data_IF_408276382108
#
_entry.id   IF_408276382108
#
_cell.length_a   1.000
_cell.length_b   1.000
_cell.length_c   1.000
_cell.angle_alpha   90.00
_cell.angle_beta   90.00
_cell.angle_gamma   90.00
#
_symmetry.space_group_name_H-M   'P 1'
#
loop_
_entity.id
_entity.type
_entity.pdbx_description
1 polymer ?
#
# COMPACT_ATOMS: atom_id res chain seq x y z
N UNK A 1 -10.28 24.46 -4.47
CA UNK A 1 -11.14 23.79 -4.76
C UNK A 1 -11.21 22.30 -4.17
N UNK A 2 -12.37 21.70 -3.91
CA UNK A 2 -12.70 20.61 -3.12
C UNK A 2 -12.90 19.63 -3.89
N UNK A 3 -12.40 18.39 -3.90
CA UNK A 3 -13.00 17.32 -4.03
C UNK A 3 -13.27 16.33 -3.56
N UNK A 4 -14.33 15.43 -3.79
CA UNK A 4 -15.05 14.38 -3.14
C UNK A 4 -14.89 13.15 -4.11
N UNK A 5 -14.45 12.28 -3.71
CA UNK A 5 -14.63 10.65 -3.84
C UNK A 5 -15.20 9.81 -3.23
N UNK A 6 -16.48 9.05 -4.36
CA UNK A 6 -17.42 8.48 -3.88
C UNK A 6 -17.51 7.21 -4.23
N UNK A 7 -17.78 6.16 -3.67
CA UNK A 7 -17.66 4.73 -4.04
C UNK A 7 -19.02 4.89 -4.94
N UNK A 8 -19.65 5.06 -5.13
CA UNK A 8 -20.84 4.68 -5.79
C UNK A 8 -21.40 5.79 -7.02
N UNK A 9 -20.42 6.47 -7.60
CA UNK A 9 -20.78 7.76 -8.52
C UNK A 9 -19.07 8.38 -8.76
N UNK A 10 -18.05 7.89 -8.33
CA UNK A 10 -16.61 8.34 -9.41
C UNK A 10 -16.49 9.46 -8.33
N UNK A 11 -16.01 10.45 -8.79
CA UNK A 11 -15.53 12.08 -8.31
C UNK A 11 -16.51 13.34 -8.80
N UNK A 12 -16.89 14.27 -7.46
CA UNK A 12 -17.01 15.42 -7.90
C UNK A 12 -16.72 16.37 -7.49
N UNK A 13 -16.77 17.27 -8.05
CA UNK A 13 -16.11 18.77 -7.85
C UNK A 13 -16.81 19.89 -7.11
N UNK A 14 -16.85 20.41 -5.88
CA UNK A 14 -17.52 21.18 -5.57
C UNK A 14 -17.13 22.41 -5.62
N UNK A 15 -17.88 23.49 -6.59
CA UNK A 15 -18.19 24.66 -6.57
C UNK A 15 -18.96 25.90 -5.90
N UNK A 16 -18.85 27.28 -6.51
CA UNK A 16 -20.01 27.77 -5.91
C UNK A 16 -20.32 28.29 -7.32
N UNK A 17 -21.66 28.30 -7.36
CA UNK A 17 -22.96 29.29 -8.94
C UNK A 17 -22.37 30.47 -8.62
N UNK A 18 -23.34 31.04 -9.59
CA UNK A 18 -23.42 32.61 -9.47
C UNK A 18 -24.28 33.26 -8.58
N UNK A 19 -24.83 32.37 -7.82
CA UNK A 19 -25.57 33.28 -6.33
C UNK A 19 -25.06 32.77 -5.34
N UNK A 20 -23.63 32.39 -5.35
CA UNK A 20 -23.23 31.55 -4.35
C UNK A 20 -24.02 30.59 -3.51
N UNK A 21 -24.62 29.72 -4.40
CA UNK A 21 -25.32 28.30 -3.69
C UNK A 21 -23.57 27.75 -4.14
N UNK A 22 -24.21 26.16 -3.24
CA UNK A 22 -23.10 25.17 -3.76
C UNK A 22 -23.35 24.48 -4.89
N UNK A 23 -22.54 24.36 -5.77
CA UNK A 23 -22.60 23.37 -6.86
C UNK A 23 -22.13 21.97 -7.33
N UNK A 24 -22.53 21.08 -7.46
CA UNK A 24 -21.85 19.87 -7.54
C UNK A 24 -21.50 19.41 -8.94
N UNK A 25 -20.11 19.15 -9.71
CA UNK A 25 -19.92 18.95 -10.83
C UNK A 25 -19.21 17.99 -10.70
N UNK A 26 -19.83 16.50 -11.83
CA UNK A 26 -19.87 15.25 -11.96
C UNK A 26 -19.72 14.70 -13.10
N UNK A 27 -20.05 13.39 -13.46
CA UNK A 27 -19.81 12.69 -14.60
C UNK A 27 -21.17 13.18 -15.62
N UNK A 28 -22.82 13.30 -14.62
CA UNK A 28 -24.17 13.24 -14.75
C UNK A 28 -24.01 14.72 -16.01
N UNK A 29 -23.01 16.04 -15.45
CA UNK A 29 -23.15 17.43 -15.67
C UNK A 29 -21.82 17.65 -16.38
N UNK A 30 -21.08 18.17 -15.62
CA UNK A 30 -20.09 19.32 -16.66
C UNK A 30 -19.04 18.36 -16.69
N UNK A 31 -18.80 17.57 -16.00
CA UNK A 31 -17.34 16.37 -16.04
C UNK A 31 -17.47 15.18 -16.87
N UNK A 32 -18.18 15.37 -18.08
CA UNK A 32 -18.69 14.11 -18.80
C UNK A 32 -16.95 13.61 -19.40
N UNK A 33 -15.76 13.78 -19.40
CA UNK A 33 -14.72 13.31 -20.03
C UNK A 33 -14.36 12.18 -18.79
N UNK A 34 -14.92 12.61 -16.89
CA UNK A 34 -14.68 10.98 -16.20
C UNK A 34 -14.71 9.91 -16.93
N UNK A 35 -14.26 8.74 -16.85
CA UNK A 35 -14.08 7.71 -17.04
C UNK A 35 -14.83 6.82 -16.14
N UNK A 36 -16.27 7.04 -16.15
CA UNK A 36 -17.15 6.62 -15.31
C UNK A 36 -17.80 5.08 -15.37
N UNK A 37 -17.82 4.84 -16.37
CA UNK A 37 -17.80 3.50 -16.74
C UNK A 37 -17.47 2.26 -16.22
N UNK A 38 -16.06 2.74 -16.39
CA UNK A 38 -14.90 2.19 -15.75
C UNK A 38 -14.42 2.19 -14.40
N UNK A 39 -14.43 3.94 -14.36
CA UNK A 39 -14.35 4.13 -12.95
C UNK A 39 -14.95 4.97 -11.64
N UNK A 40 -16.04 3.73 -11.92
CA UNK A 40 -17.23 3.83 -10.97
C UNK A 40 -16.92 4.17 -9.50
N UNK A 41 -16.67 2.92 -8.75
CA UNK A 41 -15.94 3.42 -7.64
C UNK A 41 -14.61 3.89 -7.11
N UNK A 42 -15.11 4.91 -6.68
CA UNK A 42 -13.58 5.87 -6.35
C UNK A 42 -13.72 5.70 -4.96
N UNK A 43 -12.09 4.88 -4.49
CA UNK A 43 -11.77 4.67 -3.24
C UNK A 43 -10.97 5.38 -2.26
N UNK A 44 -10.22 6.34 -3.16
CA UNK A 44 -9.42 7.65 -2.23
C UNK A 44 -9.21 8.37 -3.50
N UNK A 45 -8.41 9.57 -2.86
CA UNK A 45 -8.10 10.81 -3.70
C UNK A 45 -6.87 11.95 -3.00
N UNK A 46 -6.29 12.24 -3.88
CA UNK A 46 -5.17 13.02 -3.52
C UNK A 46 -4.90 14.08 -4.22
N UNK A 47 -3.98 14.68 -3.92
CA UNK A 47 -2.84 15.49 -4.94
C UNK A 47 -1.75 15.20 -4.96
N UNK A 48 -0.90 14.97 -5.77
CA UNK A 48 1.24 15.43 -6.60
C UNK A 48 1.72 16.28 -6.09
N UNK A 49 3.10 16.31 -6.28
CA UNK A 49 3.11 17.95 -6.10
C UNK A 49 4.11 17.98 -7.54
N UNK A 50 3.51 17.83 -8.38
CA UNK A 50 3.07 18.00 -9.82
C UNK A 50 1.75 18.87 -10.21
N UNK A 51 0.96 19.02 -9.36
CA UNK A 51 -0.42 19.24 -9.32
C UNK A 51 -1.30 18.50 -10.08
N UNK A 52 -1.18 17.62 -9.92
CA UNK A 52 -2.47 16.18 -10.64
C UNK A 52 -2.94 15.86 -9.54
N UNK A 53 -4.29 16.01 -9.63
CA UNK A 53 -4.97 14.66 -8.79
C UNK A 53 -4.89 13.35 -9.31
N UNK A 54 -4.97 12.48 -8.18
CA UNK A 54 -5.05 11.02 -8.73
C UNK A 54 -6.00 10.71 -7.79
N UNK A 55 -7.33 9.42 -8.23
CA UNK A 55 -7.97 9.20 -7.46
C UNK A 55 -8.04 7.32 -7.92
N UNK A 56 -7.94 6.56 -7.15
CA UNK A 56 -7.55 5.18 -6.82
C UNK A 56 -9.01 4.67 -6.87
N UNK A 57 -9.38 3.51 -7.51
CA UNK A 57 -10.49 2.79 -7.78
C UNK A 57 -10.32 1.86 -8.08
N UNK A 58 -11.70 0.87 -8.06
CA UNK A 58 -11.73 -0.92 -8.04
C UNK A 58 -11.09 -0.84 -9.25
N UNK A 59 -10.65 -0.34 -10.34
CA UNK A 59 -10.56 -0.32 -11.41
C UNK A 59 -9.00 0.04 -12.73
N UNK A 60 -8.36 0.39 -11.61
CA UNK A 60 -7.29 1.55 -11.43
C UNK A 60 -7.21 2.74 -10.75
N UNK A 61 -5.93 3.78 -11.51
CA UNK A 61 -6.24 4.75 -11.29
C UNK A 61 -6.41 5.72 -11.93
N UNK A 62 -6.70 6.92 -11.49
CA UNK A 62 -7.03 8.05 -13.05
C UNK A 62 -6.84 8.88 -11.85
N UNK A 63 -5.75 9.98 -13.06
CA UNK A 63 -5.48 10.92 -13.22
C UNK A 63 -5.86 12.46 -13.57
N UNK A 64 -5.25 13.70 -13.55
CA UNK A 64 -5.61 14.18 -13.80
C UNK A 64 -4.98 15.96 -13.78
N UNK A 65 -4.75 17.09 -14.44
CA UNK A 65 -4.21 18.08 -14.01
C UNK A 65 -5.38 18.95 -13.27
N UNK A 66 -4.85 19.73 -12.06
CA UNK A 66 -5.63 20.42 -11.00
C UNK A 66 -6.41 21.75 -11.49
N UNK A 67 -5.20 22.11 -12.58
CA UNK A 67 -4.93 23.54 -12.98
C UNK A 67 -5.68 23.76 -14.38
N UNK A 68 -7.35 23.64 -14.30
CA UNK A 68 -7.89 23.78 -15.61
C UNK A 68 -8.67 25.10 -15.49
N UNK A 69 -9.38 25.55 -16.42
CA UNK A 69 -10.22 26.61 -16.63
C UNK A 69 -11.51 26.43 -16.63
N UNK A 70 -11.59 25.28 -17.38
CA UNK A 70 -13.32 24.56 -17.41
C UNK A 70 -13.32 23.13 -16.79
N UNK A 71 -14.28 22.50 -16.05
CA UNK A 71 -14.55 21.09 -16.11
C UNK A 71 -14.51 20.54 -16.93
N UNK A 72 -15.22 21.19 -18.46
CA UNK A 72 -15.23 20.18 -19.37
C UNK A 72 -13.49 20.19 -20.14
N UNK A 73 -12.75 20.88 -19.61
CA UNK A 73 -11.22 21.11 -20.52
C UNK A 73 -10.85 19.93 -19.71
N UNK A 74 -10.91 19.17 -18.75
CA UNK A 74 -9.77 18.31 -18.19
C UNK A 74 -9.49 16.84 -18.80
N UNK A 75 -8.52 16.62 -19.15
CA UNK A 75 -8.14 15.04 -19.40
C UNK A 75 -7.50 14.36 -18.67
N UNK A 76 -8.54 13.42 -18.66
CA UNK A 76 -8.42 11.55 -17.82
C UNK A 76 -7.22 10.91 -18.10
N UNK A 77 -6.63 10.94 -17.65
CA UNK A 77 -5.73 9.52 -17.89
C UNK A 77 -5.93 8.24 -16.83
N UNK A 78 -6.10 7.14 -17.74
CA UNK A 78 -7.09 5.93 -16.55
C UNK A 78 -5.35 5.27 -16.84
N UNK A 79 -5.51 4.61 -15.46
CA UNK A 79 -3.77 3.67 -15.19
C UNK A 79 -4.92 2.06 -15.04
N UNK A 80 -4.37 1.08 -15.67
CA UNK A 80 -5.33 -0.09 -15.33
C UNK A 80 -3.51 -0.95 -15.44
N UNK A 81 -3.68 -2.65 -14.65
CA UNK A 81 -3.23 -3.21 -14.87
C UNK A 81 -3.54 -4.05 -16.47
N UNK A 82 -2.51 -4.12 -17.21
CA UNK A 82 -2.39 -4.91 -18.73
C UNK A 82 -1.92 -6.11 -18.77
N UNK A 83 -2.78 -7.08 -18.77
CA UNK A 83 -1.74 -8.17 -19.12
C UNK A 83 -0.88 -8.56 -19.95
N UNK A 84 0.42 -9.01 -19.35
CA UNK A 84 1.43 -9.31 -19.87
C UNK A 84 2.43 -7.98 -20.11
N UNK A 85 2.09 -7.11 -19.26
CA UNK A 85 3.16 -5.74 -19.20
C UNK A 85 3.44 -5.34 -17.86
N UNK A 86 4.69 -5.63 -17.70
CA UNK A 86 5.04 -6.01 -15.81
C UNK A 86 5.40 -4.39 -15.38
N UNK A 87 4.97 -3.55 -16.45
CA UNK A 87 5.59 -2.14 -16.22
C UNK A 87 4.27 -1.49 -16.25
N UNK A 88 3.05 -2.06 -16.16
CA UNK A 88 1.54 -1.70 -16.14
C UNK A 88 1.51 -1.24 -14.43
N UNK A 89 0.02 -1.08 -13.91
CA UNK A 89 -0.25 -1.79 -12.49
C UNK A 89 -0.34 -3.35 -12.42
N UNK A 90 0.53 -3.45 -10.98
CA UNK A 90 0.27 -4.94 -10.54
C UNK A 90 -1.41 -4.89 -10.28
N UNK A 91 -2.55 -4.60 -9.79
CA UNK A 91 -3.70 -4.66 -9.05
C UNK A 91 -4.24 -3.55 -9.77
N UNK A 92 -5.31 -3.53 -10.62
CA UNK A 92 -6.31 -2.49 -10.50
C UNK A 92 -7.20 -2.33 -9.30
N UNK A 93 -7.26 -2.93 -8.14
CA UNK A 93 -7.95 -2.18 -7.00
C UNK A 93 -7.01 -1.51 -5.93
N UNK A 94 -7.22 -0.08 -6.24
CA UNK A 94 -6.31 0.74 -5.79
C UNK A 94 -7.13 1.56 -4.41
N UNK A 95 -6.28 0.95 -3.21
CA UNK A 95 -6.53 1.48 -2.03
C UNK A 95 -6.44 2.85 -1.67
N UNK A 96 -5.32 3.23 -1.63
CA UNK A 96 -4.44 4.42 -1.04
C UNK A 96 -3.30 5.06 -2.15
N UNK A 97 -3.56 6.14 -2.09
CA UNK A 97 -1.69 6.77 -2.96
C UNK A 97 -1.36 8.05 -2.37
N UNK A 98 -0.50 8.09 -2.16
CA UNK A 98 0.32 8.74 -1.67
C UNK A 98 1.41 9.50 -2.91
N UNK A 99 1.80 10.98 -2.04
CA UNK A 99 3.00 11.30 -2.70
C UNK A 99 3.76 11.88 -1.62
N UNK A 100 5.09 11.43 -1.89
CA UNK A 100 6.10 11.90 -0.87
C UNK A 100 6.70 12.88 -0.95
N UNK A 101 7.56 12.99 -0.09
CA UNK A 101 8.70 14.37 0.26
C UNK A 101 9.53 14.92 -0.90
N UNK A 102 9.86 13.33 -1.19
CA UNK A 102 10.71 13.23 -2.61
C UNK A 102 10.40 12.98 -3.74
N UNK A 103 8.90 13.73 -3.62
CA UNK A 103 7.97 13.88 -5.14
C UNK A 103 7.72 12.60 -5.72
N UNK A 104 7.76 11.43 -5.17
CA UNK A 104 7.51 10.00 -5.73
C UNK A 104 6.10 9.94 -4.92
N UNK A 105 5.89 9.22 -6.21
CA UNK A 105 4.15 8.31 -6.21
C UNK A 105 4.22 7.15 -6.58
N UNK A 106 3.40 6.78 -4.68
CA UNK A 106 2.82 5.04 -4.52
C UNK A 106 1.59 5.02 -4.39
N UNK A 107 0.91 3.82 -4.89
CA UNK A 107 -0.57 3.53 -5.04
C UNK A 107 0.32 1.66 -4.56
N UNK A 108 -1.05 1.68 -3.13
CA UNK A 108 -1.41 0.40 -2.76
C UNK A 108 -2.49 0.02 -3.17
N UNK A 109 -2.03 -1.01 -3.36
CA UNK A 109 -3.24 -2.03 -4.47
C UNK A 109 -4.09 -3.52 -3.46
N UNK A 110 -5.03 -3.62 -3.64
CA UNK A 110 -5.10 -4.98 -3.06
C UNK A 110 -5.20 -6.34 -3.35
N UNK A 111 -4.25 -7.08 -3.10
CA UNK A 111 -3.59 -8.01 -3.81
C UNK A 111 -2.80 -8.07 -5.15
N UNK A 112 -2.02 -6.94 -5.19
CA UNK A 112 -0.87 -6.92 -6.30
C UNK A 112 0.28 -5.82 -5.65
N UNK A 113 0.49 -5.55 -4.15
CA UNK A 113 1.48 -5.01 -3.28
C UNK A 113 1.96 -3.36 -4.12
N UNK A 114 2.68 -2.99 -3.42
CA UNK A 114 3.13 -1.34 -3.91
C UNK A 114 3.15 -1.29 -5.19
N UNK A 115 2.71 -0.16 -5.41
CA UNK A 115 3.53 0.16 -7.48
C UNK A 115 3.61 1.74 -7.46
N UNK A 116 4.72 2.19 -7.61
CA UNK A 116 6.09 3.20 -7.81
C UNK A 116 5.58 3.65 -9.04
N UNK A 117 5.14 4.76 -9.22
CA UNK A 117 4.96 5.70 -10.77
C UNK A 117 6.76 5.91 -11.29
N UNK A 118 7.04 5.73 -12.18
CA UNK A 118 8.00 5.76 -12.83
C UNK A 118 7.75 7.27 -13.69
N UNK A 119 7.08 7.00 -14.59
CA UNK A 119 6.96 8.01 -15.65
C UNK A 119 6.01 7.93 -16.19
N UNK A 120 4.93 9.20 -16.70
CA UNK A 120 3.89 9.06 -17.71
C UNK A 120 4.22 9.78 -18.98
N UNK A 121 3.90 9.23 -19.75
CA UNK A 121 4.54 9.57 -21.49
C UNK A 121 3.76 10.39 -21.99
N UNK A 122 3.99 11.39 -22.92
CA UNK A 122 2.75 12.47 -23.61
C UNK A 122 2.01 11.76 -23.91
N UNK A 123 1.77 10.33 -24.74
CA UNK A 123 0.37 9.73 -24.51
C UNK A 123 -0.62 9.48 -22.95
N UNK A 124 0.09 9.80 -21.84
CA UNK A 124 -0.48 9.31 -21.42
C UNK A 124 -0.69 8.03 -20.51
N UNK A 125 0.21 7.58 -21.12
CA UNK A 125 0.87 5.81 -20.08
C UNK A 125 1.77 5.94 -19.70
N UNK A 126 1.54 5.26 -18.02
CA UNK A 126 2.45 5.19 -17.14
C UNK A 126 3.17 4.08 -16.98
N UNK A 127 4.21 4.36 -16.75
CA UNK A 127 5.15 3.15 -16.17
C UNK A 127 5.67 2.87 -14.86
N UNK A 128 5.20 2.12 -14.16
CA UNK A 128 4.91 1.32 -13.04
C UNK A 128 5.95 0.58 -12.52
N UNK A 129 6.77 0.55 -11.34
CA UNK A 129 7.52 -0.18 -10.33
C UNK A 129 6.63 -0.89 -9.76
N UNK A 130 6.49 -2.55 -9.40
CA UNK A 130 5.66 -2.88 -8.49
C UNK A 130 6.42 -3.60 -7.86
N UNK A 131 6.30 -3.78 -6.59
CA UNK A 131 6.55 -4.34 -5.29
C UNK A 131 5.68 -5.58 -4.60
N UNK A 132 6.29 -6.71 -4.27
CA UNK A 132 4.90 -7.64 -4.00
C UNK A 132 6.01 -8.76 -2.60
N UNK A 133 5.31 -9.55 -2.22
CA UNK A 133 5.57 -10.07 -1.40
C UNK A 133 7.13 -11.22 -1.67
N UNK A 134 7.23 -11.23 -3.16
CA UNK A 134 8.32 -11.44 -3.45
C UNK A 134 9.58 -10.93 -3.32
N UNK A 135 10.00 -9.48 -2.60
CA UNK A 135 10.47 -8.08 -2.47
C UNK A 135 10.57 -7.90 -1.40
N UNK A 136 9.78 -9.01 -0.48
CA UNK A 136 10.11 -8.54 1.05
C UNK A 136 9.05 -8.20 1.57
N UNK A 137 7.99 -7.79 1.03
CA UNK A 137 6.29 -7.31 1.76
C UNK A 137 5.75 -8.74 2.72
N UNK A 138 5.00 -8.50 3.31
CA UNK A 138 4.47 -9.08 4.35
C UNK A 138 2.94 -9.39 3.69
N UNK A 139 2.61 -9.07 3.16
CA UNK A 139 1.67 -8.91 1.65
C UNK A 139 1.05 -8.33 1.26
N UNK A 140 0.79 -8.61 0.10
CA UNK A 140 0.44 -8.27 -1.66
C UNK A 140 -1.20 -7.22 -0.85
N UNK A 141 -1.78 -7.34 -0.28
CA UNK A 141 -2.85 -6.13 0.57
C UNK A 141 -2.62 -5.40 0.78
N UNK A 142 -2.67 -4.28 0.54
CA UNK A 142 -2.01 -3.01 0.78
C UNK A 142 -3.42 -2.51 1.47
N UNK A 143 -3.66 -1.47 2.56
CA UNK A 143 -4.65 -0.80 3.42
C UNK A 143 -4.33 0.36 2.95
N UNK A 144 -3.63 1.06 3.66
CA UNK A 144 -3.08 2.51 3.74
C UNK A 144 -1.87 2.38 3.76
N UNK A 145 -1.36 4.17 3.60
CA UNK A 145 0.39 4.54 3.30
C UNK A 145 0.48 5.88 4.24
N UNK A 146 1.68 5.82 5.05
CA UNK A 146 2.21 6.79 5.41
C UNK A 146 3.43 7.36 5.47
N UNK A 147 4.16 8.43 5.34
CA UNK A 147 5.11 8.49 5.45
C UNK A 147 5.69 8.63 6.63
N UNK A 148 6.97 8.75 6.79
CA UNK A 148 7.69 9.03 8.51
C UNK A 148 8.73 10.53 7.75
N UNK A 149 9.27 10.98 8.56
CA UNK A 149 10.12 12.14 8.86
C UNK A 149 11.33 11.91 7.98
N UNK A 150 12.02 10.31 8.16
CA UNK A 150 12.75 9.77 7.40
C UNK A 150 12.86 9.45 5.94
N UNK A 151 11.27 9.85 5.35
CA UNK A 151 10.83 9.25 4.34
C UNK A 151 10.93 7.46 4.04
N UNK A 152 10.79 6.82 5.38
CA UNK A 152 10.51 5.70 5.20
C UNK A 152 8.87 5.63 4.73
N UNK A 153 8.26 4.82 4.35
CA UNK A 153 6.47 4.35 4.12
C UNK A 153 6.28 3.62 4.95
N UNK A 154 5.46 3.56 5.93
CA UNK A 154 4.61 2.88 6.60
C UNK A 154 3.39 2.06 6.12
N UNK A 155 3.47 0.93 5.54
CA UNK A 155 2.50 0.13 4.96
C UNK A 155 1.26 -0.45 5.98
N UNK A 156 0.26 -0.12 6.11
CA UNK A 156 -0.63 -1.18 6.71
C UNK A 156 -1.18 -2.46 5.57
N UNK A 157 -1.19 -3.80 6.09
CA UNK A 157 -1.18 -4.81 5.43
C UNK A 157 -2.35 -5.88 6.27
N UNK A 158 -2.84 -6.44 5.53
CA UNK A 158 -3.64 -7.76 6.13
C UNK A 158 -2.58 -8.81 7.03
N UNK A 159 -1.85 -8.57 7.04
CA UNK A 159 -0.87 -9.34 7.62
C UNK A 159 0.02 -8.52 8.91
N UNK A 160 -0.25 -7.16 9.27
CA UNK A 160 0.16 -6.53 10.27
C UNK A 160 0.78 -5.16 9.38
N UNK A 161 1.96 -4.42 9.94
CA UNK A 161 2.43 -2.96 9.23
C UNK A 161 3.74 -3.48 8.48
N UNK A 162 4.24 -2.71 7.90
CA UNK A 162 5.39 -2.58 6.75
C UNK A 162 6.10 -1.78 6.90
N UNK A 163 6.77 -1.81 7.25
CA UNK A 163 8.26 -0.48 6.58
C UNK A 163 8.70 -0.68 5.65
N UNK A 164 8.47 0.22 4.32
CA UNK A 164 9.26 0.30 3.01
C UNK A 164 10.90 1.26 3.36
N UNK A 165 11.89 0.91 2.74
CA UNK A 165 13.09 2.45 2.85
C UNK A 165 13.41 2.44 1.49
N UNK A 166 12.47 3.44 0.99
CA UNK A 166 12.71 3.80 -0.57
C UNK A 166 14.78 3.57 -1.01
N UNK A 167 15.10 4.08 -0.29
CA UNK A 167 16.95 4.37 -0.45
C UNK A 167 17.28 3.02 -0.68
N UNK A 168 16.96 2.02 0.05
CA UNK A 168 17.27 0.64 -0.57
C UNK A 168 16.14 -0.56 -1.21
N UNK A 169 15.21 -0.41 -1.71
CA UNK A 169 14.24 -0.86 -2.04
C UNK A 169 14.35 -1.80 -0.61
N UNK A 170 14.00 -1.83 0.93
CA UNK A 170 13.80 -2.96 1.68
C UNK A 170 12.73 -2.54 2.04
N UNK A 171 12.23 -4.21 2.81
CA UNK A 171 10.80 -4.17 3.43
C UNK A 171 10.97 -4.47 4.81
N UNK A 172 10.94 -3.63 5.83
CA UNK A 172 10.79 -4.23 7.54
C UNK A 172 9.67 -4.46 7.94
N UNK A 173 9.36 -5.83 7.87
CA UNK A 173 7.92 -6.29 8.26
C UNK A 173 7.45 -6.62 9.74
N UNK A 174 6.50 -6.12 10.43
CA UNK A 174 6.36 -5.55 11.95
C UNK A 174 4.70 -6.71 11.74
N UNK A 175 4.80 -8.06 12.34
CA UNK A 175 3.73 -8.97 12.19
C UNK A 175 2.91 -9.11 13.97
N UNK A 176 2.74 -9.64 14.24
CA UNK A 176 1.98 -10.35 15.26
C UNK A 176 2.73 -10.77 16.56
N UNK A 177 3.91 -11.04 15.79
CA UNK A 177 4.70 -11.35 16.93
C UNK A 177 5.89 -10.54 17.06
N UNK A 178 6.36 -9.35 16.38
CA UNK A 178 6.72 -7.97 16.88
C UNK A 178 6.00 -6.97 17.22
N UNK A 179 4.29 -7.07 17.33
CA UNK A 179 3.60 -6.14 18.34
C UNK A 179 2.94 -7.03 19.56
N UNK A 180 2.93 -8.38 19.64
CA UNK A 180 2.57 -9.21 21.07
C UNK A 180 1.16 -9.11 20.67
N UNK A 181 0.31 -8.66 19.77
CA UNK A 181 -1.06 -8.92 19.45
C UNK A 181 -1.67 -9.36 18.23
N UNK A 182 -2.95 -9.12 17.97
CA UNK A 182 -3.24 -9.37 16.50
C UNK A 182 -3.87 -8.24 16.16
N UNK A 183 -3.94 -7.91 14.90
CA UNK A 183 -4.16 -6.11 14.47
C UNK A 183 -4.91 -6.71 12.96
N UNK A 184 -6.64 -6.10 13.22
CA UNK A 184 -6.71 -6.13 11.55
C UNK A 184 -6.62 -4.64 11.29
N UNK A 185 -5.98 -4.57 10.34
CA UNK A 185 -6.06 -3.10 10.13
C UNK A 185 -7.48 -2.79 8.65
N UNK A 186 -7.85 -1.01 9.14
CA UNK A 186 -9.12 -1.43 8.04
C UNK A 186 -8.81 -0.14 6.96
N UNK A 187 -9.35 -0.45 5.54
CA UNK A 187 -9.13 0.18 4.48
C UNK A 187 -8.88 2.29 4.90
N UNK A 188 -8.56 2.28 4.35
CA UNK A 188 -7.80 3.69 3.87
C UNK A 188 -7.75 4.59 5.22
N UNK A 189 -7.76 3.85 6.57
CA UNK A 189 -7.42 4.47 8.01
C UNK A 189 -6.67 5.07 8.45
N UNK A 190 -6.01 5.57 8.19
CA UNK A 190 -4.46 6.35 9.05
C UNK A 190 -4.41 7.45 8.83
N UNK A 191 -3.58 8.03 9.53
CA UNK A 191 -3.14 9.53 9.80
C UNK A 191 -1.52 9.68 10.64
N UNK A 192 -1.05 10.74 10.37
CA UNK A 192 -0.09 11.17 11.36
C UNK A 192 -0.67 12.55 12.13
N UNK A 193 0.34 12.58 13.46
CA UNK A 193 -0.52 13.62 14.35
C UNK A 193 0.86 14.30 13.87
N UNK A 194 0.67 16.05 14.49
CA UNK A 194 1.55 16.86 14.08
C UNK A 194 2.73 16.71 15.12
N UNK A 195 3.08 16.20 16.08
CA UNK A 195 3.75 15.26 17.35
C UNK A 195 4.52 14.49 16.31
N UNK A 196 4.43 14.13 15.18
CA UNK A 196 4.42 12.85 14.48
C UNK A 196 4.49 11.54 14.65
N UNK A 197 3.31 10.70 15.43
CA UNK A 197 2.94 9.68 15.81
C UNK A 197 2.36 9.43 14.59
N UNK A 198 1.73 7.85 14.25
CA UNK A 198 1.41 7.34 13.33
C UNK A 198 -0.03 6.67 13.34
N UNK A 199 -1.19 6.89 13.12
CA UNK A 199 -1.71 6.15 13.79
C UNK A 199 -2.67 5.64 12.56
N UNK A 200 -3.09 3.94 12.95
CA UNK A 200 -4.05 3.66 11.85
C UNK A 200 -5.37 2.94 12.57
N UNK A 201 -5.86 2.70 11.89
CA UNK A 201 -7.79 2.54 12.19
C UNK A 201 -7.71 1.06 12.02
N UNK A 202 -8.30 0.33 12.91
CA UNK A 202 -8.58 -1.32 13.08
C UNK A 202 -9.69 -1.53 13.69
N UNK A 203 -10.14 -2.86 13.42
CA UNK A 203 -11.51 -3.42 13.47
C UNK A 203 -12.14 -3.08 14.71
N UNK A 204 -10.92 -3.14 16.03
CA UNK A 204 -11.24 -2.78 17.09
C UNK A 204 -10.61 -2.03 17.75
N UNK A 205 -10.65 -0.57 17.36
CA UNK A 205 -10.04 0.68 17.67
C UNK A 205 -8.90 1.20 16.61
N UNK A 206 -7.80 1.78 17.23
CA UNK A 206 -6.44 2.90 16.95
C UNK A 206 -5.27 1.57 16.71
N UNK A 207 -4.64 1.95 16.04
CA UNK A 207 -2.78 1.28 16.44
C UNK A 207 -2.07 2.37 16.50
N UNK A 208 -1.70 3.01 17.32
CA UNK A 208 -0.73 4.24 17.43
C UNK A 208 0.86 3.48 17.58
N UNK A 209 1.50 4.07 17.11
CA UNK A 209 3.07 4.53 17.59
C UNK A 209 4.13 4.98 17.01
N UNK A 210 4.91 5.51 17.35
CA UNK A 210 6.57 6.78 17.15
C UNK A 210 6.59 6.10 16.31
N UNK A 211 7.13 6.21 14.97
CA UNK A 211 8.01 5.76 14.09
C UNK A 211 9.73 5.21 14.75
N UNK A 212 10.18 6.23 15.37
CA UNK A 212 11.43 6.24 15.80
C UNK A 212 11.34 5.47 17.22
N UNK A 213 10.42 4.92 17.83
CA UNK A 213 10.10 3.90 19.21
C UNK A 213 10.57 2.22 18.71
N UNK A 214 9.91 2.32 17.39
CA UNK A 214 10.05 0.92 16.83
C UNK A 214 11.16 0.45 16.60
N UNK A 215 11.80 -0.91 17.44
CA UNK A 215 12.73 -1.56 16.91
C UNK A 215 12.59 -3.21 16.95
N UNK A 216 13.20 -3.39 15.93
CA UNK A 216 13.00 -4.63 15.45
C UNK A 216 13.97 -5.34 16.63
N UNK A 217 13.41 -6.78 17.02
CA UNK A 217 14.19 -7.28 18.05
C UNK A 217 14.97 -8.12 17.66
N UNK A 218 16.50 -7.94 17.83
CA UNK A 218 17.74 -8.85 17.70
C UNK A 218 17.85 -10.12 17.81
N UNK A 219 16.70 -10.56 18.37
CA UNK A 219 16.67 -11.91 19.03
C UNK A 219 16.63 -12.61 17.86
N UNK A 220 17.18 -13.52 17.50
CA UNK A 220 17.33 -14.73 16.62
C UNK A 220 16.71 -16.05 17.87
N UNK A 221 15.41 -16.61 17.81
CA UNK A 221 15.35 -17.83 18.67
C UNK A 221 16.13 -18.90 17.78
N UNK A 222 17.01 -19.76 18.84
CA UNK A 222 17.34 -21.05 18.30
C UNK A 222 16.28 -21.19 17.71
N UNK A 223 16.81 -22.49 16.48
CA UNK A 223 15.87 -23.51 15.78
C UNK A 223 16.68 -24.52 16.74
N UNK A 224 16.01 -25.24 17.21
CA UNK A 224 16.56 -26.77 18.16
C UNK A 224 15.57 -27.62 17.46
N UNK A 225 16.29 -28.69 16.59
CA UNK A 225 15.62 -30.37 16.70
C UNK A 225 15.11 -30.77 18.03
N UNK A 226 13.82 -30.98 17.94
CA UNK A 226 13.44 -31.47 19.53
C UNK A 226 13.04 -32.93 19.19
N UNK A 227 12.85 -33.40 18.04
CA UNK A 227 12.62 -34.72 17.86
C UNK A 227 12.96 -35.00 16.26
N UNK A 228 13.54 -36.14 16.16
CA UNK A 228 13.94 -36.77 14.59
C UNK A 228 12.97 -38.21 14.76
N UNK A 229 12.16 -38.29 13.95
CA UNK A 229 11.22 -39.82 13.45
C UNK A 229 11.73 -40.17 12.04
N UNK A 230 11.55 -41.33 12.25
CA UNK A 230 12.12 -42.07 10.77
C UNK A 230 11.00 -43.11 11.05
N UNK A 231 10.16 -43.52 9.44
CA UNK A 231 9.40 -44.17 9.30
C UNK A 231 8.27 -44.28 10.75
N UNK A 232 8.02 -42.79 11.16
CA UNK A 232 7.10 -42.98 12.79
C UNK A 232 7.29 -43.69 13.48
N UNK A 233 8.77 -43.75 13.78
CA UNK A 233 9.49 -43.66 15.06
C UNK A 233 10.34 -42.95 15.53
N UNK A 234 10.63 -43.00 16.92
CA UNK A 234 11.44 -41.87 17.25
C UNK A 234 12.56 -42.53 17.42
N UNK A 235 13.53 -41.58 17.01
CA UNK A 235 14.98 -41.74 16.66
C UNK A 235 15.89 -41.11 17.35
N UNK A 236 16.55 -41.54 18.96
CA UNK A 236 17.25 -41.18 19.45
C UNK A 236 18.89 -41.43 18.70
N UNK A 237 19.56 -40.45 18.89
CA UNK A 237 20.86 -40.48 18.06
C UNK A 237 21.88 -41.31 19.32
N UNK A 238 22.68 -42.13 18.67
CA UNK A 238 23.75 -42.93 20.08
C UNK A 238 24.25 -44.42 19.04
N UNK A 239 25.19 -44.69 19.25
CA UNK A 239 26.00 -45.52 19.34
C UNK A 239 25.07 -47.28 18.56
N UNK A 240 23.79 -46.80 18.70
CA UNK A 240 22.79 -48.00 17.82
C UNK A 240 21.89 -47.55 17.41
N UNK A 241 21.68 -46.39 17.23
CA UNK A 241 20.73 -45.76 16.21
C UNK A 241 21.92 -45.75 14.75
N UNK A 242 20.23 -45.47 14.12
CA UNK A 242 20.78 -44.94 12.57
C UNK A 242 21.39 -43.57 12.26
N UNK A 243 21.59 -42.54 13.61
CA UNK A 243 22.18 -41.52 13.37
C UNK A 243 23.51 -41.97 14.40
N UNK A 244 24.74 -42.07 14.08
CA UNK A 244 25.18 -42.65 14.79
C UNK A 244 26.41 -40.88 15.52
N UNK A 245 25.74 -39.99 15.71
CA UNK A 245 26.61 -37.97 15.83
C UNK A 245 25.00 -37.86 16.64
N UNK A 246 25.69 -37.56 18.44
CA UNK A 246 24.93 -37.13 19.17
C UNK A 246 24.44 -35.52 17.90
N UNK A 247 22.97 -35.26 18.44
CA UNK A 247 22.29 -33.65 17.66
C UNK A 247 23.15 -32.93 18.62
N UNK A 248 23.35 -32.93 19.73
CA UNK A 248 24.23 -31.89 20.75
C UNK A 248 25.78 -31.53 20.43
N UNK A 249 26.76 -31.92 19.51
CA UNK A 249 27.14 -31.74 19.35
C UNK A 249 27.44 -30.89 17.79
N UNK A 250 27.36 -29.47 18.16
CA UNK A 250 27.97 -28.03 16.99
C UNK A 250 28.93 -28.72 16.50
N UNK A 251 29.33 -29.68 15.43
CA UNK A 251 29.80 -29.66 14.79
C UNK A 251 29.30 -28.91 13.00
N UNK A 252 29.56 -27.96 12.39
CA UNK A 252 28.82 -27.59 11.29
C UNK A 252 28.73 -29.08 10.29
N UNK A 253 27.11 -28.91 9.77
CA UNK A 253 27.12 -29.59 8.49
C UNK A 253 27.70 -28.57 7.21
#
# INVERSE_FOLDING_TARGET
>A
RIWAATFAGGINYISQGEHGETVFINHRNNLKGYPIDVCYKARFITSDNNGRLWVGTTTGAVAFDENFKKPEDIQFHHFSRVPNDTKSLSNNDVHWIIATQQKELYLATFGGGLNKLISISENGHGEFKSYSVLDGLSSDVLLSIREDHKQNLWISTENGICKFVPSGERFENYDERSISFRVRFSEAASTLTSGGDMLFGTSNGLFMFTPDSIRKSSYVPPVVFSKLMVANEDVIPGEKSILKVDLDDTQEL
#
